data_IF_712599493193
#
_entry.id   IF_712599493193
#
_cell.length_a   1.000
_cell.length_b   1.000
_cell.length_c   1.000
_cell.angle_alpha   90.00
_cell.angle_beta   90.00
_cell.angle_gamma   90.00
#
_symmetry.space_group_name_H-M   'P 1'
#
loop_
_entity.id
_entity.type
_entity.pdbx_description
1 polymer ?
#
# COMPACT_ATOMS: atom_id res chain seq x y z
N UNK A 1 -3.41 10.25 -11.20
CA UNK A 1 -2.07 11.27 -11.27
C UNK A 1 -0.94 11.15 -10.88
N UNK A 2 0.18 10.92 -11.49
CA UNK A 2 1.61 11.13 -10.99
C UNK A 2 1.80 12.32 -10.25
N UNK A 3 1.24 13.38 -10.83
CA UNK A 3 1.17 15.21 -10.12
C UNK A 3 0.72 14.41 -8.72
N UNK A 4 -1.05 14.26 -8.36
CA UNK A 4 -1.75 13.93 -7.15
C UNK A 4 -1.23 13.03 -6.56
N UNK A 5 -0.43 11.99 -6.72
CA UNK A 5 0.03 10.94 -6.11
C UNK A 5 1.59 11.55 -5.48
N UNK A 6 2.27 12.54 -5.89
CA UNK A 6 3.53 13.23 -5.62
C UNK A 6 3.25 14.38 -4.31
N UNK A 7 2.22 14.96 -5.05
CA UNK A 7 1.39 15.81 -3.82
C UNK A 7 1.36 15.45 -1.98
N UNK A 8 -0.05 14.32 -2.73
CA UNK A 8 -0.74 13.85 -1.07
C UNK A 8 0.57 12.97 -0.74
N UNK A 9 1.68 12.17 -1.30
CA UNK A 9 3.14 11.58 -0.65
C UNK A 9 3.46 12.63 0.19
N UNK A 10 3.80 13.62 -0.23
CA UNK A 10 4.99 14.93 0.55
C UNK A 10 3.74 15.24 1.25
N UNK A 11 2.60 15.48 1.52
CA UNK A 11 1.75 15.98 2.59
C UNK A 11 1.69 15.12 3.38
N UNK A 12 1.33 13.86 3.51
CA UNK A 12 1.47 12.62 4.17
C UNK A 12 2.46 12.44 4.44
N UNK A 13 3.52 12.47 4.01
CA UNK A 13 5.02 12.31 4.66
C UNK A 13 5.57 13.39 5.56
N UNK A 14 5.11 14.82 5.15
CA UNK A 14 4.95 15.71 6.45
C UNK A 14 4.27 15.09 7.76
N UNK A 15 3.12 14.95 7.66
CA UNK A 15 2.36 14.41 8.94
C UNK A 15 2.46 13.16 9.51
N UNK A 16 2.92 12.43 8.97
CA UNK A 16 3.08 10.91 9.28
C UNK A 16 4.81 10.42 9.19
N UNK A 17 5.77 11.32 8.64
CA UNK A 17 7.33 10.89 8.77
C UNK A 17 7.45 9.85 8.26
N UNK A 18 8.20 8.95 9.28
CA UNK A 18 8.93 7.42 9.00
C UNK A 18 7.97 6.67 8.61
N UNK A 19 6.79 6.69 9.22
CA UNK A 19 5.64 5.89 9.11
C UNK A 19 5.05 5.22 7.74
N UNK A 20 5.29 6.44 7.13
CA UNK A 20 4.59 6.66 5.47
C UNK A 20 5.99 6.52 4.50
N UNK A 21 6.88 6.38 4.57
CA UNK A 21 8.09 6.56 3.73
C UNK A 21 8.18 5.23 3.12
N UNK A 22 9.23 5.20 2.12
CA UNK A 22 9.67 4.30 1.84
C UNK A 22 10.28 4.56 0.52
N UNK A 23 10.00 4.22 -0.75
CA UNK A 23 10.37 4.76 -1.61
C UNK A 23 11.04 5.97 -1.76
N UNK A 24 11.98 6.69 -2.86
CA UNK A 24 12.48 8.53 -3.38
C UNK A 24 11.40 8.52 -3.59
N UNK A 25 10.75 9.84 -2.75
CA UNK A 25 9.85 11.03 -3.43
C UNK A 25 10.23 11.55 -4.97
N UNK A 26 11.38 11.72 -4.78
CA UNK A 26 12.02 12.53 -5.82
C UNK A 26 11.84 11.76 -7.49
N UNK A 27 11.79 10.67 -7.30
CA UNK A 27 11.01 9.64 -8.65
C UNK A 27 10.04 10.35 -9.14
N UNK A 28 8.74 10.41 -8.46
CA UNK A 28 7.33 11.39 -8.58
C UNK A 28 7.24 12.68 -9.21
N UNK A 29 8.62 13.50 -8.21
CA UNK A 29 8.81 15.03 -9.07
C UNK A 29 9.17 14.82 -10.14
N UNK A 30 9.89 13.77 -10.71
CA UNK A 30 10.92 13.99 -11.73
C UNK A 30 10.29 13.79 -12.97
N UNK A 31 9.04 12.58 -12.52
CA UNK A 31 8.34 11.90 -13.82
C UNK A 31 7.02 13.32 -14.00
N UNK A 32 7.05 14.01 -12.48
CA UNK A 32 5.67 15.17 -12.90
C UNK A 32 6.85 16.61 -13.93
N UNK A 33 8.03 16.61 -13.50
CA UNK A 33 8.92 17.47 -13.93
C UNK A 33 8.88 16.97 -15.97
N UNK A 34 9.26 15.97 -16.00
CA UNK A 34 8.68 15.37 -17.68
C UNK A 34 7.65 14.96 -18.05
N UNK A 35 6.69 15.74 -17.60
CA UNK A 35 5.37 15.93 -18.16
C UNK A 35 4.54 14.27 -18.30
N UNK A 36 5.06 13.16 -17.70
CA UNK A 36 4.45 12.18 -16.88
C UNK A 36 3.61 11.78 -16.29
N UNK A 37 2.14 12.52 -15.88
CA UNK A 37 1.24 13.16 -14.92
C UNK A 37 0.29 11.75 -15.15
N UNK A 38 0.15 10.51 -16.13
CA UNK A 38 -0.75 9.63 -16.33
C UNK A 38 -1.89 9.71 -17.52
N UNK A 39 -2.84 9.25 -17.35
CA UNK A 39 -3.62 9.42 -18.14
C UNK A 39 -4.36 10.79 -19.26
N UNK A 40 -3.91 11.83 -18.42
CA UNK A 40 -4.64 12.83 -18.75
C UNK A 40 -4.22 13.45 -19.38
N UNK A 41 -2.24 13.22 -19.64
CA UNK A 41 -1.65 13.89 -20.31
C UNK A 41 -1.24 12.66 -21.49
N UNK A 42 -1.54 11.28 -21.52
CA UNK A 42 -1.72 10.53 -22.87
C UNK A 42 -0.01 9.83 -22.32
N UNK A 43 0.59 10.29 -21.24
CA UNK A 43 1.76 9.29 -20.93
C UNK A 43 2.16 9.37 -19.63
N UNK A 44 2.51 8.50 -18.99
CA UNK A 44 2.90 8.26 -17.36
C UNK A 44 4.06 6.95 -16.96
N UNK A 45 3.86 6.22 -15.96
CA UNK A 45 4.60 4.84 -16.01
C UNK A 45 4.18 4.23 -17.17
N UNK A 46 3.01 4.20 -17.85
CA UNK A 46 2.63 3.88 -19.40
C UNK A 46 2.82 4.94 -20.49
N UNK A 47 2.60 4.95 -21.69
CA UNK A 47 1.88 5.71 -22.73
C UNK A 47 0.39 5.20 -22.87
N UNK A 48 -0.55 5.92 -23.10
CA UNK A 48 -1.90 5.72 -23.51
C UNK A 48 -2.37 6.39 -24.88
N UNK A 49 -2.70 5.42 -25.35
CA UNK A 49 -3.19 5.84 -26.75
C UNK A 49 -4.86 5.59 -26.80
N UNK A 50 -5.44 7.38 -27.12
CA UNK A 50 -6.64 7.59 -26.51
C UNK A 50 -7.21 6.79 -27.61
N UNK A 51 -7.29 6.36 -29.06
CA UNK A 51 -7.39 6.26 -30.35
C UNK A 51 -7.91 4.43 -30.07
N UNK A 52 -7.47 3.88 -28.77
CA UNK A 52 -7.33 2.24 -28.92
C UNK A 52 -8.36 1.84 -27.46
N UNK A 53 -8.68 0.28 -27.40
CA UNK A 53 -9.19 0.54 -26.05
C UNK A 53 -8.50 0.54 -25.11
N UNK A 54 -8.78 0.51 -23.93
CA UNK A 54 -8.26 0.79 -22.32
C UNK A 54 -6.75 -0.25 -22.10
N UNK A 55 -6.72 -1.78 -22.86
CA UNK A 55 -5.95 -2.57 -22.88
C UNK A 55 -5.10 -2.53 -23.37
N UNK A 56 -5.56 -2.13 -25.25
CA UNK A 56 -4.79 -1.81 -26.43
C UNK A 56 -3.73 -1.26 -26.65
N UNK A 57 -4.27 0.00 -25.82
CA UNK A 57 -3.87 1.20 -25.30
C UNK A 57 -2.77 1.50 -24.69
N UNK A 58 -2.04 1.14 -24.13
CA UNK A 58 -1.57 0.88 -23.16
C UNK A 58 0.33 0.06 -23.31
N UNK A 59 1.00 0.89 -23.71
CA UNK A 59 2.35 0.37 -23.67
C UNK A 59 3.46 0.77 -22.79
N UNK A 60 4.95 -0.14 -22.88
CA UNK A 60 5.72 0.46 -22.24
C UNK A 60 5.91 1.49 -22.32
N UNK A 61 6.61 3.03 -21.50
CA UNK A 61 6.87 4.23 -21.54
C UNK A 61 8.57 4.15 -21.17
N UNK A 62 9.64 4.28 -22.23
CA UNK A 62 10.63 4.29 -22.13
C UNK A 62 11.28 5.10 -21.29
N UNK A 63 10.82 6.59 -21.33
CA UNK A 63 11.34 7.44 -20.66
C UNK A 63 11.03 7.40 -18.92
N UNK A 64 9.38 7.12 -18.51
CA UNK A 64 9.11 6.47 -17.48
C UNK A 64 10.30 5.50 -16.71
N UNK A 65 10.59 4.81 -17.74
CA UNK A 65 12.11 3.14 -17.20
C UNK A 65 13.34 3.91 -17.08
N UNK A 66 13.74 5.28 -18.07
CA UNK A 66 14.77 5.60 -17.35
C UNK A 66 15.04 6.33 -16.02
N UNK A 67 13.66 6.86 -15.44
CA UNK A 67 13.80 7.85 -14.32
C UNK A 67 13.72 6.60 -13.31
N UNK A 68 13.16 5.78 -13.61
CA UNK A 68 12.76 4.59 -12.28
C UNK A 68 14.22 3.86 -12.33
N UNK A 69 15.32 3.75 -13.69
CA UNK A 69 16.22 2.92 -13.41
C UNK A 69 17.25 3.78 -12.99
N UNK A 70 17.31 5.24 -12.52
CA UNK A 70 18.01 5.94 -11.99
C UNK A 70 18.29 5.56 -10.53
N UNK A 71 16.94 5.43 -10.28
CA UNK A 71 16.49 5.57 -8.20
C UNK A 71 16.45 3.96 -7.84
N UNK A 72 16.95 2.76 -9.03
CA UNK A 72 16.78 1.32 -9.28
C UNK A 72 17.76 1.35 -7.39
N UNK A 73 17.08 0.55 -6.62
CA UNK A 73 17.74 -0.07 -5.42
C UNK A 73 18.28 -1.05 -5.37
N UNK A 74 19.25 -1.88 -5.07
CA UNK A 74 19.79 -2.78 -4.63
C UNK A 74 18.72 -4.22 -4.05
N UNK A 75 18.15 -4.84 -4.83
CA UNK A 75 16.97 -6.06 -3.99
C UNK A 75 17.57 -6.70 -2.87
N UNK A 76 17.07 -6.73 -2.05
CA UNK A 76 16.80 -7.29 -0.49
C UNK A 76 16.82 -8.91 -0.98
N UNK A 77 17.02 -9.34 0.55
CA UNK A 77 16.60 -10.93 0.60
C UNK A 77 14.89 -10.87 0.55
N UNK A 78 14.17 -10.14 0.75
CA UNK A 78 12.68 -9.68 0.71
C UNK A 78 12.03 -9.47 -0.49
N UNK A 79 12.41 -10.79 -1.28
CA UNK A 79 12.94 -10.49 -3.20
C UNK A 79 11.34 -11.07 -4.06
N UNK A 80 10.79 -11.82 -3.28
CA UNK A 80 9.78 -13.13 -3.89
C UNK A 80 8.90 -12.36 -4.11
N UNK A 81 8.28 -12.95 -5.42
CA UNK A 81 6.56 -12.77 -5.80
C UNK A 81 5.78 -11.98 -4.20
N UNK A 82 5.66 -13.45 -3.80
CA UNK A 82 4.87 -13.23 -2.51
C UNK A 82 5.16 -12.07 -1.50
N UNK A 83 6.90 -11.89 -1.36
CA UNK A 83 7.28 -10.61 -0.62
C UNK A 83 6.65 -9.27 -1.38
N UNK A 84 6.61 -9.20 -2.64
CA UNK A 84 6.07 -8.26 -3.29
C UNK A 84 4.51 -7.40 -2.61
N UNK A 85 4.08 -8.82 -2.54
CA UNK A 85 2.66 -8.70 -2.14
C UNK A 85 2.46 -8.42 -1.22
N UNK A 86 3.09 -9.29 -0.43
CA UNK A 86 2.92 -8.75 1.49
C UNK A 86 3.27 -7.91 1.67
N UNK A 87 4.53 -6.94 1.03
CA UNK A 87 5.01 -5.65 1.67
C UNK A 87 3.63 -4.53 1.23
N UNK A 88 3.06 -4.84 -0.01
CA UNK A 88 1.75 -3.48 -0.33
C UNK A 88 0.88 -4.05 0.67
N UNK A 89 0.53 -5.38 1.21
CA UNK A 89 -1.03 -5.62 2.22
C UNK A 89 -0.70 -5.38 3.03
N UNK A 90 0.70 -5.75 3.79
CA UNK A 90 0.53 -5.60 5.16
C UNK A 90 0.60 -4.27 5.43
N UNK A 91 1.23 -3.27 4.89
CA UNK A 91 1.53 -1.99 5.35
C UNK A 91 -0.38 -1.55 4.80
N UNK A 92 -1.05 -1.80 4.03
CA UNK A 92 -2.29 -1.38 4.42
C UNK A 92 -3.31 -1.78 5.08
N UNK A 93 -3.38 -3.02 5.50
CA UNK A 93 -4.06 -3.65 6.80
C UNK A 93 -3.50 -3.11 7.80
N UNK A 94 -2.51 -3.29 8.52
CA UNK A 94 -1.83 -2.52 9.42
C UNK A 94 -1.95 -1.04 9.44
N UNK A 95 -2.50 0.23 8.77
CA UNK A 95 -2.39 1.16 8.97
C UNK A 95 -4.24 0.98 8.86
N UNK A 96 -5.39 0.08 8.50
CA UNK A 96 -6.65 0.50 8.68
C UNK A 96 -6.60 0.13 9.87
N UNK A 97 -6.10 -1.04 10.44
CA UNK A 97 -6.00 -1.36 11.86
C UNK A 97 -5.91 -0.25 12.90
N UNK A 98 -4.90 0.24 12.41
CA UNK A 98 -4.43 1.53 13.24
C UNK A 98 -5.05 2.65 13.06
N UNK A 99 -5.89 2.97 11.96
CA UNK A 99 -7.33 3.87 12.41
C UNK A 99 -8.18 3.36 12.89
N UNK A 100 -8.66 2.53 13.47
CA UNK A 100 -9.53 1.79 14.30
C UNK A 100 -8.99 1.96 15.14
N UNK A 101 -7.49 1.90 15.77
CA UNK A 101 -6.87 1.69 17.56
C UNK A 101 -6.72 3.50 17.43
N UNK A 102 -6.44 4.59 16.52
CA UNK A 102 -6.69 5.96 16.63
C UNK A 102 -8.17 6.60 17.21
N UNK A 103 -9.17 5.68 16.58
CA UNK A 103 -10.55 6.33 16.45
C UNK A 103 -11.07 6.63 15.67
N UNK A 104 -10.44 6.92 14.40
CA UNK A 104 -10.54 7.15 13.24
C UNK A 104 -11.96 6.61 13.04
N UNK A 105 -11.65 5.30 12.79
CA UNK A 105 -12.97 4.30 12.59
C UNK A 105 -13.52 3.94 13.72
N UNK A 106 -14.72 4.01 13.20
CA UNK A 106 -16.09 3.28 14.56
C UNK A 106 -16.35 1.95 14.82
N UNK A 107 -16.24 1.42 13.96
CA UNK A 107 -16.08 -0.14 14.09
C UNK A 107 -15.46 -0.83 12.85
N UNK A 108 -14.75 -2.59 12.94
CA UNK A 108 -14.01 -3.03 11.90
C UNK A 108 -15.31 -2.61 10.47
N UNK A 109 -16.45 -2.91 10.76
CA UNK A 109 -17.26 -3.26 9.67
C UNK A 109 -17.37 -2.02 9.03
N UNK A 110 -17.31 -0.54 9.56
CA UNK A 110 -17.34 0.09 8.28
C UNK A 110 -15.50 0.08 7.60
N UNK A 111 -14.80 0.13 8.55
CA UNK A 111 -13.50 -0.11 7.81
C UNK A 111 -13.18 -0.43 6.80
N UNK A 112 -13.97 -2.15 6.81
CA UNK A 112 -14.13 -3.49 6.20
C UNK A 112 -14.57 -2.99 4.51
N UNK A 113 -16.23 -2.33 4.84
CA UNK A 113 -16.99 -1.69 3.59
C UNK A 113 -15.83 -0.89 2.77
N UNK A 114 -15.37 0.14 3.32
CA UNK A 114 -14.77 1.38 3.52
C UNK A 114 -13.64 1.23 2.53
N UNK A 115 -13.02 0.27 2.39
CA UNK A 115 -11.67 -0.65 2.08
C UNK A 115 -12.00 -1.19 0.83
N UNK A 116 -13.11 -2.05 0.80
CA UNK A 116 -13.56 -2.74 -0.68
C UNK A 116 -13.90 -1.76 -1.20
N UNK A 117 -15.29 -1.11 -0.87
CA UNK A 117 -15.66 -0.25 -1.88
C UNK A 117 -15.23 1.20 -2.08
N UNK A 118 -14.17 1.41 -1.54
CA UNK A 118 -13.44 2.84 -1.94
C UNK A 118 -12.08 2.81 -2.64
N UNK A 119 -11.32 1.55 -1.58
CA UNK A 119 -9.79 1.37 -2.15
C UNK A 119 -9.88 -0.04 -3.40
N UNK A 120 -10.86 -0.78 -3.79
CA UNK A 120 -10.72 -2.04 -4.15
C UNK A 120 -9.79 -2.85 -3.59
N UNK A 121 -9.99 -2.81 -2.27
CA UNK A 121 -9.47 -4.09 -1.26
C UNK A 121 -10.37 -5.70 -1.60
N UNK A 122 -9.53 -6.61 -1.80
CA UNK A 122 -10.23 -7.75 -2.83
C UNK A 122 -11.51 -8.02 -1.91
N UNK A 123 -12.39 -8.40 -2.70
CA UNK A 123 -13.47 -8.52 -2.01
C UNK A 123 -13.49 -10.28 -1.47
N UNK A 124 -13.26 -10.88 -2.09
CA UNK A 124 -13.00 -12.31 -1.51
C UNK A 124 -12.28 -12.29 -0.06
N UNK A 125 -11.78 -11.63 0.84
CA UNK A 125 -11.48 -11.34 1.93
C UNK A 125 -12.27 -10.72 2.95
N UNK A 126 -12.95 -10.39 2.34
CA UNK A 126 -14.22 -9.67 2.66
C UNK A 126 -13.33 -8.08 3.72
N UNK A 127 -12.24 -8.23 3.56
CA UNK A 127 -11.47 -6.92 3.93
C UNK A 127 -10.81 -6.65 5.03
N UNK A 128 -9.87 -5.45 5.16
CA UNK A 128 -8.63 -5.65 6.44
C UNK A 128 -8.88 -6.54 7.49
N UNK A 129 -10.02 -6.43 8.07
CA UNK A 129 -10.68 -6.78 9.66
C UNK A 129 -11.06 -7.91 9.24
N UNK A 130 -11.69 -8.69 8.58
CA UNK A 130 -12.20 -9.44 7.81
C UNK A 130 -10.94 -10.50 7.60
N UNK A 131 -9.71 -10.13 6.88
CA UNK A 131 -8.67 -10.76 6.29
C UNK A 131 -8.01 -11.36 8.17
N UNK A 132 -7.74 -10.69 8.87
CA UNK A 132 -7.03 -11.08 10.15
C UNK A 132 -7.91 -12.22 10.46
N UNK A 133 -9.36 -11.83 11.24
CA UNK A 133 -10.12 -12.84 11.36
C UNK A 133 -9.73 -14.16 11.16
N UNK A 134 -9.92 -14.46 9.68
CA UNK A 134 -9.36 -15.41 9.04
C UNK A 134 -8.46 -16.54 8.76
N UNK A 135 -7.28 -15.38 8.92
CA UNK A 135 -6.10 -15.56 8.30
C UNK A 135 -4.93 -15.69 9.90
N UNK A 136 -6.05 -15.15 11.08
CA UNK A 136 -4.91 -14.72 12.47
C UNK A 136 -4.05 -13.58 12.14
N UNK A 137 -3.97 -12.89 13.34
CA UNK A 137 -3.31 -12.03 13.36
C UNK A 137 -1.23 -11.87 13.60
N UNK A 138 -1.48 -13.17 14.23
CA UNK A 138 0.47 -13.70 14.50
C UNK A 138 0.78 -13.75 12.86
N UNK A 139 0.46 -14.66 11.77
CA UNK A 139 1.00 -14.51 10.84
C UNK A 139 1.35 -13.40 10.34
N UNK A 140 0.21 -12.34 10.22
CA UNK A 140 0.67 -11.18 9.68
C UNK A 140 1.57 -10.33 10.29
N UNK A 141 2.03 -10.70 11.74
CA UNK A 141 2.98 -9.66 12.94
C UNK A 141 4.29 -10.08 12.45
N UNK A 142 4.22 -12.13 12.24
CA UNK A 142 5.86 -12.53 11.96
C UNK A 142 5.72 -12.12 10.63
N UNK A 143 5.07 -11.83 9.51
CA UNK A 143 5.53 -11.13 8.44
C UNK A 143 6.02 -9.59 8.00
N UNK A 144 5.44 -9.34 9.01
CA UNK A 144 5.57 -7.65 9.23
C UNK A 144 6.94 -7.27 9.82
N UNK A 145 7.81 -8.33 10.95
CA UNK A 145 8.45 -8.09 11.78
C UNK A 145 9.66 -8.30 10.90
N UNK A 146 9.33 -9.49 9.83
CA UNK A 146 10.54 -9.70 8.93
C UNK A 146 10.34 -8.81 8.22
N UNK A 147 9.64 -7.95 7.54
CA UNK A 147 10.19 -6.63 6.83
C UNK A 147 10.66 -5.20 7.43
N UNK A 148 10.37 -5.26 8.65
CA UNK A 148 10.92 -4.58 9.52
C UNK A 148 12.31 -4.41 9.81
N UNK A 149 12.76 -5.60 10.16
CA UNK A 149 13.91 -6.07 10.44
C UNK A 149 15.09 -5.49 8.63
N UNK A 150 14.26 -5.89 7.64
CA UNK A 150 14.87 -5.38 6.30
C UNK A 150 14.35 -4.04 6.07
N UNK A 151 13.70 -3.45 6.07
CA UNK A 151 13.05 -2.21 5.23
C UNK A 151 12.76 -0.99 6.54
N UNK A 152 12.94 -1.21 7.78
CA UNK A 152 12.59 -0.81 8.75
C UNK A 152 10.92 -0.63 9.20
N UNK A 153 11.19 0.71 10.33
CA UNK A 153 9.92 1.68 10.79
C UNK A 153 8.51 1.43 9.92
N UNK A 154 8.41 1.45 8.91
CA UNK A 154 7.60 1.37 7.95
C UNK A 154 6.26 0.13 8.26
N UNK A 155 6.94 -1.33 8.47
CA UNK A 155 6.73 -2.19 8.73
C UNK A 155 6.47 -2.54 10.11
N UNK A 156 6.87 -1.71 11.34
CA UNK A 156 6.19 -2.08 12.34
C UNK A 156 4.53 -2.29 12.94
N UNK A 157 4.57 -3.57 13.18
CA UNK A 157 3.08 -3.62 13.69
C UNK A 157 2.27 -2.89 14.86
N UNK A 158 0.53 -2.02 14.28
CA UNK A 158 0.29 -1.14 15.47
C UNK A 158 -0.14 -2.03 16.84
N UNK A 159 -0.29 -1.23 18.19
CA UNK A 159 -0.35 -2.44 19.20
C UNK A 159 -1.64 -3.07 18.98
N UNK A 160 -3.00 -3.01 18.49
CA UNK A 160 -3.93 -3.51 18.25
C UNK A 160 -3.61 -4.21 18.03
N UNK A 161 -3.28 -4.69 16.94
CA UNK A 161 -2.64 -5.61 15.88
C UNK A 161 -1.94 -6.70 16.46
N UNK A 162 -0.76 -6.32 17.57
CA UNK A 162 0.11 -7.32 18.32
C UNK A 162 -0.85 -7.81 19.52
N UNK A 163 -1.64 -7.02 20.22
CA UNK A 163 -2.91 -7.87 20.86
C UNK A 163 -3.85 -8.73 20.59
N UNK A 164 -4.26 -8.31 19.02
CA UNK A 164 -4.89 -9.70 18.69
C UNK A 164 -3.96 -10.65 18.17
N UNK A 165 -2.84 -10.68 17.70
CA UNK A 165 -1.62 -11.64 17.81
C UNK A 165 -1.38 -12.08 19.01
N UNK A 166 -1.74 -11.53 20.38
CA UNK A 166 -1.09 -12.20 21.92
C UNK A 166 -2.11 -13.69 22.38
N UNK A 167 -3.20 -13.18 21.55
CA UNK A 167 -4.94 -13.72 21.98
C UNK A 167 -5.20 -14.26 20.34
N UNK A 168 -5.20 -15.79 19.96
CA UNK A 168 -6.11 -16.49 19.19
C UNK A 168 -7.44 -16.11 19.01
N UNK A 169 -7.95 -15.83 20.50
CA UNK A 169 -9.64 -16.30 19.91
C UNK A 169 -10.61 -15.16 20.10
N UNK A 170 -9.21 -13.15 19.81
CA UNK A 170 -9.86 -12.06 19.90
C UNK A 170 -10.03 -12.26 18.19
N UNK A 171 -11.08 -11.59 17.93
CA UNK A 171 -11.38 -11.22 16.62
C UNK A 171 -12.41 -10.08 16.64
N UNK A 172 -11.50 -9.30 15.41
CA UNK A 172 -12.56 -7.96 14.92
C UNK A 172 -14.09 -7.99 14.77
N UNK A 173 -14.51 -9.33 14.15
CA UNK A 173 -16.33 -9.28 13.96
C UNK A 173 -16.32 -10.39 14.94
N UNK A 174 -17.68 -10.28 15.80
CA UNK A 174 -18.04 -11.17 16.67
C UNK A 174 -18.76 -12.13 16.08
N UNK A 175 -18.39 -13.28 16.25
CA UNK A 175 -19.26 -14.87 15.49
C UNK A 175 -20.53 -14.10 16.27
N UNK A 176 -21.93 -14.18 15.17
CA UNK A 176 -23.22 -14.86 15.38
C UNK A 176 -23.23 -15.65 15.71
#
# INVERSE_FOLDING_TARGET
GIDVAAHVAEDLGKAFGSRFGGGDPAVLKEMVAAGLLGRKSGKGCFVYDPSKGKKKGKTENMEALAILNQHRLTPTSANTTEDYQYRLFSRFVNEAIMCLQEGILTTPLEGDIGAVFGLGFPPFFGGPFRYIDLHGAGQLVDRMRRYEQIYGEQFTPCQLLLDHAKDSSKKFHSSK
#
